data_IF_052956869691
#
_entry.id   IF_052956869691
#
_cell.length_a   1.000
_cell.length_b   1.000
_cell.length_c   1.000
_cell.angle_alpha   90.00
_cell.angle_beta   90.00
_cell.angle_gamma   90.00
#
_symmetry.space_group_name_H-M   'P 1'
#
loop_
_entity.id
_entity.type
_entity.pdbx_description
1 polymer ?
#
# COMPACT_ATOMS: atom_id res chain seq x y z
N UNK A 1 -22.55 -32.13 11.08
CA UNK A 1 -22.18 -30.98 9.99
C UNK A 1 -24.14 -30.36 9.63
N UNK A 2 -23.93 -28.99 10.12
CA UNK A 2 -24.68 -27.93 9.44
C UNK A 2 -25.42 -27.96 7.67
N UNK A 3 -25.58 -28.50 7.30
CA UNK A 3 -25.78 -28.40 5.87
C UNK A 3 -25.92 -26.99 5.47
N UNK A 4 -25.11 -26.49 5.60
CA UNK A 4 -24.37 -24.99 4.66
C UNK A 4 -24.56 -25.14 3.37
N UNK A 5 -24.92 -26.40 2.66
CA UNK A 5 -25.26 -26.84 1.32
C UNK A 5 -26.36 -26.23 -0.11
N UNK A 6 -26.89 -25.02 1.06
CA UNK A 6 -28.37 -24.33 0.30
C UNK A 6 -27.83 -22.57 0.46
N UNK A 7 -27.05 -22.99 -1.23
CA UNK A 7 -26.79 -21.30 -1.46
C UNK A 7 -27.25 -20.17 -0.87
N UNK A 8 -28.31 -20.30 -0.81
CA UNK A 8 -29.66 -19.27 0.03
C UNK A 8 -28.84 -18.91 1.05
N UNK A 9 -28.74 -19.74 2.38
CA UNK A 9 -28.44 -19.98 2.98
C UNK A 9 -26.75 -19.32 3.14
N UNK A 10 -25.94 -19.53 2.67
CA UNK A 10 -24.56 -19.42 2.22
C UNK A 10 -24.41 -17.89 2.08
N UNK A 11 -24.93 -17.80 0.97
CA UNK A 11 -25.16 -16.03 1.34
C UNK A 11 -26.05 -14.97 1.77
N UNK A 12 -27.25 -15.57 2.83
CA UNK A 12 -27.51 -14.76 3.97
C UNK A 12 -26.13 -14.92 4.99
N UNK A 13 -25.37 -16.04 4.96
CA UNK A 13 -24.34 -15.69 6.33
C UNK A 13 -23.62 -15.15 5.95
N UNK A 14 -23.04 -14.95 4.19
CA UNK A 14 -21.65 -14.50 4.13
C UNK A 14 -22.29 -12.85 3.94
N UNK A 15 -23.44 -12.29 3.74
CA UNK A 15 -23.90 -11.07 4.02
C UNK A 15 -24.00 -10.94 5.04
N UNK A 16 -24.77 -11.88 5.71
CA UNK A 16 -24.40 -11.20 7.24
C UNK A 16 -23.77 -10.56 8.12
N UNK A 17 -22.29 -11.73 7.90
CA UNK A 17 -21.09 -11.31 8.47
C UNK A 17 -20.37 -10.21 7.68
N UNK A 18 -20.46 -10.45 6.64
CA UNK A 18 -19.81 -8.49 5.84
C UNK A 18 -20.32 -7.24 6.50
N UNK A 19 -21.82 -7.57 6.32
CA UNK A 19 -22.57 -6.21 7.05
C UNK A 19 -22.27 -6.13 8.97
N UNK A 20 -21.94 -7.09 9.48
CA UNK A 20 -21.54 -6.60 10.77
C UNK A 20 -20.26 -6.18 10.95
N UNK A 21 -18.72 -6.64 10.05
CA UNK A 21 -17.84 -6.62 10.16
C UNK A 21 -17.49 -4.64 9.41
N UNK A 22 -18.47 -4.87 8.83
CA UNK A 22 -18.43 -3.51 8.02
C UNK A 22 -19.28 -2.41 8.95
N UNK A 23 -20.25 -2.63 9.76
CA UNK A 23 -21.14 -1.47 10.63
C UNK A 23 -19.88 -1.36 11.86
N UNK A 24 -19.20 -2.31 12.08
CA UNK A 24 -18.59 -2.33 13.59
C UNK A 24 -17.10 -1.62 13.61
N UNK A 25 -16.74 -2.26 11.91
CA UNK A 25 -14.84 -1.59 12.15
C UNK A 25 -14.94 -0.79 11.17
N UNK A 26 -15.53 0.99 11.23
CA UNK A 26 -15.44 1.85 10.48
C UNK A 26 -14.09 2.43 9.92
N UNK A 27 -13.02 2.60 10.78
CA UNK A 27 -11.98 3.20 11.01
C UNK A 27 -10.69 2.90 9.91
N UNK A 28 -10.63 1.03 10.03
CA UNK A 28 -9.53 0.50 9.68
C UNK A 28 -10.33 -0.44 8.43
N UNK A 29 -9.34 -0.19 7.56
CA UNK A 29 -9.31 -1.26 6.54
C UNK A 29 -9.71 -2.38 6.20
N UNK A 30 -11.00 -2.83 5.76
CA UNK A 30 -11.00 -4.60 6.06
C UNK A 30 -10.57 -4.95 4.36
N UNK A 31 -10.31 -6.41 4.96
CA UNK A 31 -9.94 -7.45 3.90
C UNK A 31 -10.83 -8.32 3.60
N UNK A 32 -11.00 -8.92 2.14
CA UNK A 32 -11.46 -10.36 2.35
C UNK A 32 -10.91 -11.27 1.23
N UNK A 33 -10.77 -12.54 2.43
CA UNK A 33 -10.11 -13.79 1.71
C UNK A 33 -11.17 -14.01 0.35
N UNK A 34 -10.71 -14.39 -1.17
CA UNK A 34 -10.84 -15.11 -2.00
C UNK A 34 -10.81 -16.19 -2.60
N UNK A 35 -11.20 -17.18 -3.05
CA UNK A 35 -10.91 -18.22 -3.82
C UNK A 35 -11.68 -18.44 -5.16
N UNK A 36 -11.26 -19.04 -6.27
CA UNK A 36 -12.08 -19.13 -7.54
C UNK A 36 -12.96 -20.68 -7.23
N UNK A 37 -12.47 -21.52 -6.21
CA UNK A 37 -13.07 -22.95 -6.19
C UNK A 37 -14.31 -22.73 -5.71
N UNK A 38 -15.05 -21.81 -5.69
CA UNK A 38 -16.32 -21.62 -4.80
C UNK A 38 -16.85 -20.54 -5.58
N UNK A 39 -16.53 -19.74 -6.41
CA UNK A 39 -16.51 -18.48 -7.09
C UNK A 39 -16.19 -17.71 -6.30
N UNK A 40 -15.73 -16.51 -7.00
CA UNK A 40 -15.63 -14.96 -6.62
C UNK A 40 -16.90 -14.26 -6.05
N UNK A 41 -17.93 -14.94 -6.51
CA UNK A 41 -19.38 -14.07 -6.58
C UNK A 41 -19.42 -12.99 -5.50
N UNK A 42 -19.28 -13.71 -3.99
CA UNK A 42 -20.19 -13.46 -3.23
C UNK A 42 -19.24 -12.13 -2.14
N UNK A 43 -17.86 -12.48 -2.27
CA UNK A 43 -16.49 -11.88 -2.01
C UNK A 43 -16.78 -10.65 -2.61
N UNK A 44 -17.59 -10.69 -4.03
CA UNK A 44 -16.99 -9.43 -5.22
C UNK A 44 -18.69 -8.70 -4.38
N UNK A 45 -19.43 -9.13 -4.55
CA UNK A 45 -20.63 -8.63 -4.57
C UNK A 45 -20.87 -8.26 -3.16
N UNK A 46 -20.88 -8.41 -2.04
CA UNK A 46 -21.46 -8.61 -0.60
C UNK A 46 -20.07 -7.64 0.35
N UNK A 47 -18.82 -8.05 0.05
CA UNK A 47 -17.99 -7.47 0.35
C UNK A 47 -17.01 -6.48 -0.35
N UNK A 48 -16.74 -6.16 -1.46
CA UNK A 48 -15.88 -5.54 -1.91
C UNK A 48 -16.62 -4.40 -2.49
N UNK A 49 -18.05 -5.08 -3.36
CA UNK A 49 -18.66 -3.72 -3.94
C UNK A 49 -19.89 -2.85 -2.95
N UNK A 50 -19.99 -3.61 -2.29
CA UNK A 50 -20.98 -3.21 -1.09
C UNK A 50 -20.56 -2.31 0.02
N UNK A 51 -19.09 -2.98 -0.01
CA UNK A 51 -18.47 -2.41 1.40
C UNK A 51 -17.05 -1.80 1.10
N UNK A 52 -16.71 -2.01 0.30
CA UNK A 52 -15.32 -1.66 0.28
C UNK A 52 -14.20 -1.75 0.13
N UNK A 53 -14.46 -3.43 0.50
CA UNK A 53 -13.43 -4.57 1.17
C UNK A 53 -12.26 -4.80 0.35
N UNK A 54 -10.76 -4.75 0.90
CA UNK A 54 -9.49 -4.78 0.18
C UNK A 54 -9.92 -6.34 -0.18
N UNK A 55 -8.99 -6.88 -1.04
CA UNK A 55 -8.33 -8.12 -1.65
C UNK A 55 -7.54 -8.49 -0.47
N UNK A 56 -7.70 -9.92 -0.34
CA UNK A 56 -6.11 -10.77 0.42
C UNK A 56 -6.48 -12.52 -0.30
N UNK A 57 -5.34 -12.89 -0.47
CA UNK A 57 -5.44 -14.36 -0.46
C UNK A 57 -4.07 -14.60 -0.53
N UNK A 58 -4.65 -16.15 0.72
CA UNK A 58 -4.09 -17.22 1.39
C UNK A 58 -2.99 -18.06 0.41
N UNK A 59 -2.45 -18.69 0.49
CA UNK A 59 -1.59 -20.27 0.04
C UNK A 59 -0.73 -19.25 -1.40
N UNK A 60 -0.36 -18.17 -1.66
CA UNK A 60 0.59 -17.69 -2.68
C UNK A 60 1.63 -18.98 -2.64
N UNK A 61 2.12 -19.08 -3.55
CA UNK A 61 3.42 -19.95 -3.67
C UNK A 61 2.89 -21.69 -4.10
N UNK A 62 1.51 -22.02 -3.75
CA UNK A 62 1.28 -23.07 -3.87
C UNK A 62 0.79 -22.97 -5.48
N UNK A 63 0.07 -24.57 -5.56
CA UNK A 63 -0.33 -24.99 -6.30
C UNK A 63 -2.16 -24.51 -6.26
N UNK A 64 -2.69 -23.69 -5.76
CA UNK A 64 -3.65 -22.60 -5.35
C UNK A 64 -3.91 -21.83 -5.85
N UNK A 65 -2.86 -21.33 -6.12
CA UNK A 65 -2.63 -19.60 -6.57
C UNK A 65 -2.33 -20.15 -8.20
N UNK A 66 -3.07 -19.81 -8.47
CA UNK A 66 -3.18 -20.00 -10.62
C UNK A 66 -3.02 -18.58 -11.12
N UNK A 67 -3.57 -18.59 -12.00
CA UNK A 67 -3.69 -17.08 -13.18
C UNK A 67 -4.78 -16.82 -12.75
N UNK A 68 -6.13 -17.70 -12.69
CA UNK A 68 -7.62 -17.42 -12.20
C UNK A 68 -7.28 -16.30 -10.95
N UNK A 69 -6.84 -16.39 -9.89
CA UNK A 69 -6.72 -15.83 -8.87
C UNK A 69 -5.85 -14.09 -9.38
N UNK A 70 -4.56 -14.44 -10.16
CA UNK A 70 -4.19 -13.35 -10.36
C UNK A 70 -4.94 -12.41 -11.35
N UNK A 71 -5.64 -12.73 -12.43
CA UNK A 71 -6.71 -12.14 -13.16
C UNK A 71 -7.56 -11.70 -12.33
N UNK A 72 -8.02 -12.06 -11.14
CA UNK A 72 -9.01 -11.33 -10.21
C UNK A 72 -8.56 -10.17 -9.95
N UNK A 73 -7.24 -10.29 -8.74
CA UNK A 73 -6.58 -8.92 -8.52
C UNK A 73 -6.16 -8.30 -9.32
N UNK A 74 -5.82 -8.82 -10.57
CA UNK A 74 -5.74 -7.47 -11.97
C UNK A 74 -6.92 -6.78 -12.07
N UNK A 75 -7.97 -7.23 -12.06
CA UNK A 75 -9.00 -6.70 -12.66
C UNK A 75 -9.62 -5.59 -11.59
N UNK A 76 -9.20 -5.85 -9.97
CA UNK A 76 -9.36 -4.82 -9.19
C UNK A 76 -8.17 -4.07 -9.17
N UNK A 77 -7.40 -3.92 -9.26
CA UNK A 77 -5.89 -3.09 -9.01
C UNK A 77 -6.02 -2.25 -10.50
N UNK A 78 -5.77 -0.93 -10.06
CA UNK A 78 -5.43 -0.48 -8.85
C UNK A 78 -6.21 -0.12 -7.75
N UNK A 79 -7.79 0.21 -7.99
CA UNK A 79 -9.06 0.58 -7.05
C UNK A 79 -8.61 -0.14 -5.66
N UNK A 80 -8.22 -1.56 -5.67
CA UNK A 80 -8.28 -2.35 -4.76
C UNK A 80 -6.65 -2.81 -4.16
N UNK A 81 -6.13 -2.37 -2.92
CA UNK A 81 -5.22 -3.13 -2.52
C UNK A 81 -5.19 -4.68 -2.14
N UNK A 82 -3.92 -5.35 -2.18
CA UNK A 82 -3.59 -7.21 -2.14
C UNK A 82 -2.49 -7.44 -1.07
N UNK A 83 -3.49 -8.17 -0.42
CA UNK A 83 -2.78 -8.12 0.55
C UNK A 83 -2.53 -10.14 0.51
N UNK A 84 -0.97 -10.05 0.21
CA UNK A 84 -0.73 -11.91 0.02
C UNK A 84 -0.04 -12.50 0.85
N UNK A 85 -1.05 -13.53 1.46
CA UNK A 85 -0.17 -14.46 2.64
C UNK A 85 0.56 -16.17 2.08
N UNK A 86 1.64 -15.88 2.52
CA UNK A 86 2.58 -17.39 1.95
C UNK A 86 1.55 -18.79 2.20
N UNK A 87 1.85 -19.82 1.29
CA UNK A 87 1.64 -20.75 1.89
C UNK A 87 2.71 -21.86 2.19
N UNK A 88 2.49 -22.70 3.22
CA UNK A 88 3.29 -23.13 4.23
C UNK A 88 4.48 -22.52 5.45
N UNK A 89 4.21 -23.34 6.33
CA UNK A 89 4.72 -21.91 7.63
C UNK A 89 6.15 -22.99 8.24
N UNK A 90 6.77 -23.92 7.69
CA UNK A 90 7.92 -24.63 8.12
C UNK A 90 8.67 -24.60 7.50
N UNK A 91 9.18 -23.80 6.80
CA UNK A 91 10.42 -23.21 6.08
C UNK A 91 12.06 -23.60 6.63
N UNK A 92 11.37 -23.96 7.82
CA UNK A 92 13.07 -24.67 8.57
C UNK A 92 12.34 -26.33 9.31
N UNK A 93 11.88 -26.83 8.97
CA UNK A 93 11.55 -28.09 8.81
C UNK A 93 12.39 -29.18 8.46
N UNK A 94 13.05 -29.87 8.45
CA UNK A 94 12.95 -30.66 7.74
C UNK A 94 12.66 -32.27 7.39
N UNK A 95 11.52 -32.16 8.38
CA UNK A 95 9.95 -32.77 8.50
C UNK A 95 8.72 -33.18 7.69
N UNK A 96 8.68 -31.73 7.28
CA UNK A 96 8.01 -31.74 6.02
C UNK A 96 8.25 -30.54 4.75
N UNK A 97 8.35 -30.79 3.94
CA UNK A 97 8.85 -30.83 2.45
C UNK A 97 7.70 -31.19 2.29
N UNK A 98 6.85 -29.87 0.97
CA UNK A 98 5.86 -30.14 0.33
C UNK A 98 6.36 -31.13 -1.00
N UNK A 99 7.26 -30.63 -1.42
CA UNK A 99 7.61 -31.30 -2.89
C UNK A 99 8.01 -33.35 -2.41
N UNK A 100 8.12 -33.61 -0.99
CA UNK A 100 8.49 -34.65 -0.93
C UNK A 100 6.45 -35.55 -0.59
N UNK A 101 6.22 -35.08 -0.34
CA UNK A 101 4.57 -35.22 0.53
C UNK A 101 4.07 -35.01 -0.35
N UNK A 102 3.58 -34.27 -1.43
CA UNK A 102 2.43 -33.41 -2.45
C UNK A 102 2.90 -33.94 -3.73
N UNK A 103 2.42 -34.16 -4.03
CA UNK A 103 2.88 -34.94 -5.88
C UNK A 103 2.44 -33.78 -6.73
N UNK A 104 1.70 -32.89 -6.22
CA UNK A 104 1.40 -31.60 -7.23
C UNK A 104 2.84 -30.82 -6.68
N UNK A 105 3.31 -30.95 -5.97
CA UNK A 105 5.09 -30.27 -6.37
C UNK A 105 6.41 -30.93 -6.04
N UNK A 106 6.17 -32.13 -6.41
CA UNK A 106 7.52 -32.93 -6.61
C UNK A 106 8.23 -32.57 -7.91
N UNK A 107 7.47 -32.32 -9.23
CA UNK A 107 8.04 -31.46 -10.23
C UNK A 107 8.12 -30.11 -10.04
N UNK A 108 7.77 -29.16 -9.03
CA UNK A 108 7.66 -27.82 -9.28
C UNK A 108 8.76 -27.20 -8.49
N UNK A 109 9.10 -27.71 -7.26
CA UNK A 109 10.16 -27.55 -6.23
C UNK A 109 10.87 -28.34 -5.73
N UNK A 110 12.33 -28.23 -5.73
CA UNK A 110 13.22 -29.31 -4.85
C UNK A 110 13.70 -28.49 -3.97
N UNK A 111 13.69 -27.17 -3.32
CA UNK A 111 14.13 -26.77 -2.07
C UNK A 111 13.24 -25.52 -1.28
N UNK A 112 12.82 -25.00 -0.48
CA UNK A 112 12.59 -24.34 0.03
C UNK A 112 13.04 -22.65 -0.57
N UNK A 113 14.11 -22.43 -1.06
CA UNK A 113 14.46 -21.81 -1.65
C UNK A 113 13.49 -21.26 -3.44
N UNK A 114 13.14 -22.89 -3.61
CA UNK A 114 12.26 -22.51 -4.83
C UNK A 114 10.95 -22.28 -4.69
N UNK A 115 10.51 -22.59 -3.49
CA UNK A 115 9.45 -22.01 -2.80
C UNK A 115 8.86 -20.97 -2.62
N UNK A 116 10.01 -20.40 -1.79
CA UNK A 116 9.66 -18.74 -1.46
C UNK A 116 10.21 -18.12 -2.74
N UNK A 117 10.81 -18.51 -3.70
CA UNK A 117 10.87 -17.31 -5.33
C UNK A 117 9.48 -17.83 -5.99
N UNK A 118 8.92 -19.08 -5.97
CA UNK A 118 7.49 -18.67 -6.02
C UNK A 118 6.37 -17.84 -5.86
N UNK A 119 6.30 -17.96 -4.25
CA UNK A 119 5.49 -17.05 -3.16
C UNK A 119 6.13 -15.78 -3.49
N UNK A 120 7.01 -15.33 -3.68
CA UNK A 120 7.90 -13.88 -4.20
C UNK A 120 6.99 -13.56 -5.27
N UNK A 121 7.52 -14.64 -6.41
CA UNK A 121 6.71 -14.36 -7.97
C UNK A 121 5.08 -14.00 -7.98
N UNK A 122 4.68 -14.61 -7.00
CA UNK A 122 2.99 -14.44 -7.10
C UNK A 122 2.40 -13.25 -6.52
N UNK A 123 2.95 -12.71 -5.33
CA UNK A 123 3.08 -12.00 -4.69
C UNK A 123 3.30 -10.57 -5.66
N UNK A 124 4.52 -10.30 -6.51
CA UNK A 124 4.87 -9.72 -7.11
C UNK A 124 4.19 -9.31 -8.43
N UNK A 125 3.45 -10.43 -8.91
CA UNK A 125 2.18 -10.62 -10.41
C UNK A 125 1.03 -9.98 -9.72
N UNK A 126 0.60 -10.22 -8.25
CA UNK A 126 -0.25 -9.89 -7.97
C UNK A 126 -0.49 -8.24 -7.26
N UNK A 127 0.33 -7.50 -7.64
CA UNK A 127 0.36 -5.83 -7.17
C UNK A 127 0.61 -6.07 -5.35
N UNK A 128 0.91 -7.15 -4.57
CA UNK A 128 0.93 -7.43 -3.34
C UNK A 128 1.22 -5.74 -2.79
N UNK A 129 0.25 -5.30 -1.74
CA UNK A 129 0.61 -4.35 -0.95
C UNK A 129 1.67 -5.09 0.57
N UNK A 130 1.32 -6.79 0.95
CA UNK A 130 1.85 -6.91 1.91
C UNK A 130 2.00 -7.98 1.65
N UNK A 131 3.19 -8.65 1.78
CA UNK A 131 4.08 -9.67 2.43
C UNK A 131 4.13 -10.53 3.62
N UNK A 132 3.45 -11.41 4.50
CA UNK A 132 3.30 -11.43 5.52
C UNK A 132 4.17 -11.96 5.90
N UNK A 133 4.93 -12.31 6.90
CA UNK A 133 5.98 -12.63 8.02
C UNK A 133 5.46 -13.28 8.92
N UNK A 134 4.03 -13.93 9.09
CA UNK A 134 3.30 -14.21 10.85
C UNK A 134 3.90 -14.87 11.31
N UNK A 135 4.85 -15.43 11.82
CA UNK A 135 5.31 -16.42 12.80
C UNK A 135 6.75 -16.62 12.84
N UNK A 136 7.43 -17.11 13.57
CA UNK A 136 8.96 -16.70 14.23
C UNK A 136 9.83 -18.23 12.86
N UNK A 137 9.34 -19.13 12.84
CA UNK A 137 9.39 -20.07 11.96
C UNK A 137 9.03 -20.03 10.72
N UNK A 138 8.18 -19.18 10.06
CA UNK A 138 7.93 -18.70 8.50
C UNK A 138 9.30 -17.58 8.48
N UNK A 139 9.46 -16.72 9.14
CA UNK A 139 10.31 -15.54 8.88
C UNK A 139 11.57 -16.15 8.94
N UNK A 140 12.22 -17.31 9.67
CA UNK A 140 13.42 -17.88 9.59
C UNK A 140 13.36 -18.46 8.12
N UNK A 141 12.46 -19.35 7.87
CA UNK A 141 12.51 -19.54 6.52
C UNK A 141 13.01 -19.34 5.82
N UNK A 142 12.18 -17.36 5.43
CA UNK A 142 12.52 -16.48 4.77
C UNK A 142 13.53 -15.85 4.33
N UNK A 143 14.38 -15.53 6.23
CA UNK A 143 15.44 -14.92 5.95
C UNK A 143 16.97 -16.09 5.89
N UNK A 144 16.15 -17.33 6.06
CA UNK A 144 17.28 -18.49 5.65
C UNK A 144 17.40 -19.17 4.10
N UNK A 145 16.44 -19.14 3.51
CA UNK A 145 16.82 -19.53 2.08
C UNK A 145 16.06 -18.23 0.84
N UNK A 146 15.91 -17.15 1.66
CA UNK A 146 15.09 -16.23 0.32
C UNK A 146 15.55 -14.87 0.99
N UNK A 147 16.20 -14.43 1.53
CA UNK A 147 16.71 -13.10 2.22
C UNK A 147 17.13 -11.58 1.37
N UNK A 148 17.08 -12.12 -0.30
CA UNK A 148 17.98 -11.25 -0.60
C UNK A 148 16.20 -10.84 -1.65
N UNK A 149 15.32 -11.99 -2.09
CA UNK A 149 14.03 -11.88 -2.16
C UNK A 149 12.85 -11.35 -1.43
N UNK A 150 13.09 -10.74 0.14
CA UNK A 150 12.97 -9.86 1.31
C UNK A 150 13.19 -8.73 1.40
N UNK A 151 14.23 -8.57 1.30
CA UNK A 151 14.94 -6.95 0.40
C UNK A 151 14.65 -6.67 -0.59
N UNK A 152 14.50 -7.33 -1.49
CA UNK A 152 13.92 -6.95 -2.96
C UNK A 152 12.10 -6.69 -2.29
N UNK A 153 11.87 -6.99 -2.03
CA UNK A 153 10.07 -6.93 -1.50
C UNK A 153 9.83 -5.35 -0.51
N UNK A 154 11.20 -5.56 0.49
CA UNK A 154 11.15 -4.67 0.95
C UNK A 154 11.19 -2.96 0.02
N UNK A 155 11.90 -3.16 -0.78
CA UNK A 155 12.20 -2.16 -2.13
C UNK A 155 10.88 -1.87 -2.83
N UNK A 156 10.98 -3.51 -3.28
CA UNK A 156 9.49 -3.21 -4.73
C UNK A 156 8.32 -3.36 -4.08
N UNK A 157 7.92 -4.12 -3.14
CA UNK A 157 6.73 -4.54 -2.39
C UNK A 157 6.03 -3.15 -2.30
N UNK A 158 4.36 -3.33 -2.13
CA UNK A 158 3.54 -2.78 -1.50
C UNK A 158 3.66 -1.35 -2.53
N UNK A 159 3.27 -0.36 -1.85
CA UNK A 159 3.84 1.16 -2.44
C UNK A 159 4.64 2.11 -1.98
N UNK A 160 5.79 2.40 -2.54
CA UNK A 160 6.68 3.47 -2.25
C UNK A 160 6.90 4.67 -2.48
N UNK A 161 6.26 5.31 -2.41
CA UNK A 161 5.59 6.50 -2.90
C UNK A 161 7.18 8.44 -3.00
N UNK A 162 7.82 8.57 -3.59
CA UNK A 162 8.87 9.93 -3.52
C UNK A 162 8.19 10.82 -4.42
N UNK A 163 8.22 11.73 -4.05
CA UNK A 163 8.71 13.36 -4.94
C UNK A 163 10.32 12.74 -5.18
N UNK A 164 10.18 12.91 -7.02
CA UNK A 164 11.11 12.77 -7.66
C UNK A 164 11.62 14.43 -8.53
N UNK A 165 10.18 15.09 -8.39
CA UNK A 165 10.67 16.72 -9.25
C UNK A 165 10.08 17.56 -8.33
N UNK A 166 10.63 18.62 -7.45
CA UNK A 166 9.75 19.99 -6.74
C UNK A 166 10.45 21.14 -7.65
N UNK A 167 9.49 21.71 -8.45
CA UNK A 167 9.47 23.04 -9.14
C UNK A 167 9.38 24.23 -8.04
N UNK A 168 9.47 25.23 -7.60
CA UNK A 168 9.36 26.25 -7.48
C UNK A 168 10.15 27.40 -7.11
N UNK A 169 9.53 28.73 -6.95
CA UNK A 169 10.19 30.47 -7.14
C UNK A 169 11.38 30.07 -6.04
N UNK A 170 12.50 30.38 -6.25
CA UNK A 170 13.42 31.06 -4.88
C UNK A 170 13.09 32.09 -3.91
N UNK A 171 12.35 33.07 -4.46
CA UNK A 171 11.16 34.18 -3.87
C UNK A 171 10.17 34.70 -4.47
N UNK A 172 9.43 34.69 -3.43
CA UNK A 172 8.04 35.12 -3.80
C UNK A 172 7.64 36.41 -2.85
N UNK A 173 6.79 37.63 -3.24
CA UNK A 173 7.01 38.45 -2.30
C UNK A 173 5.65 38.72 -1.30
N UNK A 174 5.24 38.66 0.01
CA UNK A 174 4.69 39.05 0.69
C UNK A 174 2.80 38.93 0.16
N UNK A 175 2.04 38.31 0.09
CA UNK A 175 0.77 38.50 -0.47
C UNK A 175 0.89 37.96 -1.86
N UNK A 176 1.18 37.66 -2.52
CA UNK A 176 1.39 37.09 -4.09
C UNK A 176 1.59 35.76 -3.66
N UNK A 177 1.32 34.95 -4.74
CA UNK A 177 0.97 33.75 -5.13
C UNK A 177 2.11 32.71 -5.00
N UNK A 178 2.46 31.79 -4.24
CA UNK A 178 3.12 30.68 -4.24
C UNK A 178 2.49 29.60 -5.26
N UNK A 179 3.18 29.40 -6.37
CA UNK A 179 2.76 28.14 -7.16
C UNK A 179 4.37 27.41 -7.22
N UNK A 180 3.56 25.95 -6.93
CA UNK A 180 4.80 24.91 -6.69
C UNK A 180 4.03 23.49 -8.08
N UNK A 181 5.09 23.07 -8.86
CA UNK A 181 4.81 21.55 -9.66
C UNK A 181 5.78 20.72 -9.07
N UNK A 182 5.17 19.78 -9.24
CA UNK A 182 5.66 18.49 -8.45
C UNK A 182 5.23 17.09 -8.86
N UNK A 183 6.22 16.51 -9.08
CA UNK A 183 6.53 15.37 -9.89
C UNK A 183 6.56 13.55 -8.96
N UNK A 184 5.69 12.89 -8.76
CA UNK A 184 5.65 11.92 -8.02
C UNK A 184 5.36 10.35 -8.85
N UNK A 185 6.68 9.31 -7.89
CA UNK A 185 6.63 8.14 -8.81
C UNK A 185 6.25 7.05 -7.58
N UNK A 186 5.54 6.15 -7.84
CA UNK A 186 5.15 4.75 -6.83
C UNK A 186 6.23 3.42 -7.23
N UNK A 187 7.39 3.29 -7.01
CA UNK A 187 7.91 2.21 -7.54
C UNK A 187 7.95 1.04 -6.53
N UNK A 188 7.09 1.04 -5.61
CA UNK A 188 6.36 0.14 -5.45
C UNK A 188 5.44 -0.73 -6.39
N UNK A 189 5.15 -1.82 -5.93
CA UNK A 189 4.33 -2.81 -7.45
C UNK A 189 2.60 -2.51 -6.43
N UNK A 190 2.02 -2.18 -5.43
CA UNK A 190 0.86 -2.47 -4.88
C UNK A 190 0.45 -0.64 -5.00
N UNK A 191 -0.46 -0.15 -4.50
CA UNK A 191 -1.02 0.78 -4.49
C UNK A 191 -1.45 1.32 -2.84
N UNK A 192 -1.48 2.94 -2.94
CA UNK A 192 -1.71 3.62 -1.51
C UNK A 192 -3.56 3.36 -1.53
N UNK A 193 -4.30 2.52 -0.93
CA UNK A 193 -5.45 2.83 -0.69
C UNK A 193 -6.77 3.88 0.10
N UNK A 194 -6.04 5.14 -0.84
CA UNK A 194 -6.56 6.33 0.09
C UNK A 194 -8.25 6.61 -0.47
N UNK A 195 -8.34 5.74 -1.74
CA UNK A 195 -9.71 6.00 -2.57
C UNK A 195 -10.33 4.88 -2.04
N UNK A 196 -10.08 3.93 -0.94
CA UNK A 196 -11.35 3.13 0.15
C UNK A 196 -11.81 3.99 1.13
N UNK A 197 -13.15 3.88 1.01
CA UNK A 197 -14.46 4.83 1.55
C UNK A 197 -13.57 4.78 3.23
N UNK A 198 -13.24 4.29 3.60
CA UNK A 198 -12.76 4.17 5.23
C UNK A 198 -11.72 4.98 5.60
N UNK A 199 -10.74 5.28 4.52
CA UNK A 199 -9.53 6.35 4.32
C UNK A 199 -10.31 7.85 4.18
N UNK A 200 -11.25 7.47 3.13
CA UNK A 200 -11.94 8.76 2.77
C UNK A 200 -10.80 9.65 1.99
N UNK A 201 -9.88 9.60 1.26
CA UNK A 201 -8.92 10.05 0.94
C UNK A 201 -8.80 11.27 1.86
N UNK A 202 -7.81 10.52 2.55
CA UNK A 202 -7.38 11.18 3.82
C UNK A 202 -5.80 11.50 3.69
N UNK A 203 -5.22 11.12 3.16
CA UNK A 203 -4.06 11.26 2.63
C UNK A 203 -3.50 12.30 1.51
N UNK A 204 -3.15 13.54 1.99
CA UNK A 204 -3.11 14.61 1.15
C UNK A 204 -1.23 14.86 1.02
N UNK A 205 -1.23 15.31 -0.37
CA UNK A 205 0.08 15.93 -0.52
C UNK A 205 0.47 17.91 0.43
N UNK A 206 0.72 17.71 1.28
CA UNK A 206 1.21 19.43 1.58
C UNK A 206 2.84 19.84 1.83
N UNK A 207 2.37 20.96 1.28
CA UNK A 207 3.97 21.56 1.78
C UNK A 207 3.62 22.46 2.54
N UNK A 208 4.76 23.31 3.33
CA UNK A 208 5.18 23.30 4.52
C UNK A 208 6.30 24.57 4.59
N UNK A 209 6.06 25.59 4.76
CA UNK A 209 7.04 26.89 4.91
C UNK A 209 7.29 27.12 6.68
N UNK A 210 8.27 26.32 6.53
CA UNK A 210 8.73 26.23 8.16
C UNK A 210 9.82 27.35 8.40
N UNK A 211 9.80 27.70 9.72
CA UNK A 211 11.19 28.56 10.36
C UNK A 211 12.28 28.28 10.28
N UNK A 212 12.95 29.09 9.98
CA UNK A 212 14.47 28.05 10.02
C UNK A 212 15.09 27.93 11.00
N UNK A 213 14.71 28.49 12.39
CA UNK A 213 15.26 28.31 13.69
C UNK A 213 14.37 27.32 14.73
N UNK A 214 13.09 27.68 14.72
CA UNK A 214 11.86 27.20 15.38
C UNK A 214 11.43 25.43 15.06
N UNK A 215 11.77 25.45 13.32
CA UNK A 215 11.64 24.45 12.77
C UNK A 215 9.42 24.50 13.06
N UNK A 216 8.90 25.60 12.99
CA UNK A 216 7.43 25.51 13.32
C UNK A 216 6.52 25.97 12.10
N UNK A 217 5.54 25.11 11.87
CA UNK A 217 5.32 25.39 10.34
C UNK A 217 4.76 27.02 10.92
N UNK A 218 4.75 28.21 10.01
CA UNK A 218 4.44 29.02 9.49
C UNK A 218 3.04 28.67 8.06
N UNK A 219 2.78 28.41 7.56
CA UNK A 219 2.06 28.61 6.25
C UNK A 219 1.91 27.05 6.14
N UNK A 220 0.98 26.42 5.69
CA UNK A 220 0.75 24.87 4.57
C UNK A 220 -0.09 25.30 3.69
N UNK A 221 0.21 24.61 2.59
CA UNK A 221 0.00 24.36 1.23
C UNK A 221 -0.46 23.37 0.66
N UNK A 222 -1.99 22.77 0.37
CA UNK A 222 -2.38 21.60 0.36
C UNK A 222 -2.60 21.29 -0.79
N UNK A 223 -2.08 20.40 -1.36
CA UNK A 223 -2.61 19.99 -3.48
C UNK A 223 -3.55 19.35 -2.93
N UNK A 224 -5.54 19.36 -3.23
CA UNK A 224 -6.59 18.82 -3.22
C UNK A 224 -6.30 17.72 -4.36
N UNK A 225 -5.71 17.83 -5.28
CA UNK A 225 -5.80 17.21 -6.63
C UNK A 225 -5.11 15.78 -6.38
N UNK A 226 -3.30 15.96 -6.05
CA UNK A 226 -2.89 15.25 -6.04
C UNK A 226 -2.91 13.66 -5.12
N UNK A 227 -3.28 12.87 -6.09
CA UNK A 227 -4.19 11.10 -5.32
C UNK A 227 -3.41 10.39 -4.84
N UNK A 228 -2.67 9.68 -4.14
CA UNK A 228 -2.14 8.53 -3.81
C UNK A 228 -2.38 7.44 -4.58
N UNK A 229 -3.46 7.41 -4.24
CA UNK A 229 -4.13 5.98 -5.08
C UNK A 229 -4.18 5.67 -6.46
N UNK A 230 -4.22 7.07 -7.13
CA UNK A 230 -3.42 7.23 -8.97
C UNK A 230 -2.43 6.88 -9.17
N UNK A 231 -1.25 7.03 -7.83
CA UNK A 231 -0.13 6.50 -8.18
C UNK A 231 0.73 5.12 -8.19
N UNK A 232 0.98 4.67 -9.71
CA UNK A 232 0.86 3.01 -9.91
C UNK A 232 2.42 2.81 -10.17
N UNK A 233 3.01 1.99 -10.32
CA UNK A 233 4.70 2.14 -10.79
C UNK A 233 4.50 1.63 -12.32
N UNK A 234 5.53 2.60 -12.55
CA UNK A 234 6.24 2.73 -14.12
C UNK A 234 5.28 4.12 -14.83
N UNK A 235 4.64 4.85 -13.73
CA UNK A 235 3.85 5.77 -14.33
C UNK A 235 4.11 7.19 -12.82
N UNK A 236 4.57 8.12 -13.93
CA UNK A 236 4.77 9.50 -13.25
C UNK A 236 3.61 10.70 -12.80
N UNK A 237 3.50 11.00 -11.92
CA UNK A 237 2.16 12.06 -11.78
C UNK A 237 2.84 13.32 -11.62
N UNK A 238 2.34 14.39 -12.84
CA UNK A 238 2.74 15.80 -12.21
C UNK A 238 1.32 16.42 -11.96
N UNK A 239 1.51 17.47 -10.81
CA UNK A 239 0.45 18.38 -10.35
C UNK A 239 1.43 19.26 -10.05
N UNK A 240 0.28 20.40 -9.79
CA UNK A 240 0.73 22.03 -9.76
C UNK A 240 -0.08 22.45 -8.78
N UNK A 241 -0.07 23.14 -7.67
CA UNK A 241 -0.64 23.71 -6.72
C UNK A 241 -0.25 25.14 -6.64
N UNK A 242 -0.94 25.74 -6.44
CA UNK A 242 -0.79 26.99 -5.94
C UNK A 242 -1.84 27.63 -4.42
N UNK A 243 -1.20 29.00 -3.97
CA UNK A 243 -1.18 29.10 -2.69
C UNK A 243 -0.71 30.63 -2.23
N UNK A 244 -2.03 31.58 -1.94
CA UNK A 244 -1.23 33.21 -1.87
C UNK A 244 -0.61 32.95 -0.39
N UNK A 245 1.02 33.55 -0.18
CA UNK A 245 1.39 33.47 1.02
C UNK A 245 0.98 35.02 1.85
N UNK A 246 0.75 34.49 3.37
CA UNK A 246 0.16 35.12 4.92
C UNK A 246 1.46 35.27 5.28
N UNK A 247 2.29 34.18 5.28
CA UNK A 247 3.56 34.70 5.90
C UNK A 247 4.51 36.21 5.93
N UNK A 248 5.09 36.82 7.09
CA UNK A 248 5.76 37.62 7.17
C UNK A 248 6.83 37.41 6.28
N UNK A 249 7.77 38.79 6.05
CA UNK A 249 8.90 38.62 5.02
C UNK A 249 10.11 38.12 5.29
N UNK A 250 10.61 37.17 5.07
CA UNK A 250 11.69 36.16 5.58
C UNK A 250 12.31 35.14 4.87
N UNK A 251 13.39 34.34 5.36
CA UNK A 251 13.85 33.37 4.89
C UNK A 251 12.91 32.12 5.50
N UNK A 252 12.41 30.70 4.66
CA UNK A 252 11.97 29.74 5.26
C UNK A 252 12.50 28.16 4.28
N UNK A 253 12.13 27.48 5.22
CA UNK A 253 12.29 26.12 4.53
C UNK A 253 11.18 25.58 3.56
N UNK A 254 11.77 25.50 2.86
CA UNK A 254 10.23 24.65 2.15
C UNK A 254 10.17 23.18 2.09
N UNK A 255 9.20 22.70 2.73
CA UNK A 255 9.26 20.99 3.26
C UNK A 255 7.59 20.00 2.61
N UNK A 256 8.18 19.16 2.53
CA UNK A 256 6.74 18.32 1.81
C UNK A 256 6.68 17.31 2.88
N UNK A 257 5.62 16.78 2.78
CA UNK A 257 5.00 15.43 3.32
C UNK A 257 3.21 15.03 2.26
N UNK A 258 3.41 13.87 2.75
CA UNK A 258 1.71 13.26 2.51
C UNK A 258 0.98 12.97 4.11
N UNK A 259 0.17 14.33 4.37
CA UNK A 259 -0.12 14.11 5.76
C UNK A 259 -1.49 13.27 5.75
N UNK A 260 -1.54 13.40 7.14
CA UNK A 260 -3.04 12.52 7.34
C UNK A 260 -4.28 13.99 8.19
N UNK A 261 -5.30 14.10 7.05
CA UNK A 261 -6.23 15.01 7.23
C UNK A 261 -7.22 14.51 9.00
N UNK A 262 -6.77 13.29 8.97
CA UNK A 262 -7.73 13.07 10.66
C UNK A 262 -6.67 12.78 11.69
N UNK A 263 -5.74 13.23 11.80
CA UNK A 263 -4.34 13.25 12.23
C UNK A 263 -3.75 14.93 12.52
N UNK A 264 -4.65 15.95 12.36
CA UNK A 264 -4.02 17.15 12.18
C UNK A 264 -3.16 17.91 11.24
N UNK A 265 -3.15 17.13 10.24
CA UNK A 265 -2.34 17.08 8.92
C UNK A 265 -1.14 16.92 9.71
N UNK A 266 -0.65 15.91 9.82
CA UNK A 266 0.36 15.62 10.16
C UNK A 266 0.85 14.32 9.33
N UNK A 267 2.30 14.39 8.95
CA UNK A 267 2.95 13.70 8.36
C UNK A 267 2.07 12.32 8.45
N UNK A 268 1.85 11.62 7.26
CA UNK A 268 0.91 10.23 8.03
C UNK A 268 1.39 8.52 7.00
N UNK A 269 2.38 9.29 6.27
CA UNK A 269 2.93 8.41 5.38
C UNK A 269 3.95 8.37 5.26
N UNK A 270 5.44 7.67 5.15
CA UNK A 270 6.73 7.78 5.27
C UNK A 270 7.00 8.00 3.58
N UNK A 271 7.60 8.83 3.10
CA UNK A 271 8.40 9.43 1.73
C UNK A 271 9.39 8.44 1.68
N UNK A 272 9.43 7.47 0.15
CA UNK A 272 10.71 6.58 0.16
C UNK A 272 11.70 6.96 -0.62
N UNK A 273 12.33 8.30 0.31
CA UNK A 273 13.62 9.08 -0.11
C UNK A 273 14.55 8.22 0.68
N UNK A 274 16.13 8.15 -0.07
CA UNK A 274 17.06 7.58 0.46
C UNK A 274 17.53 9.22 0.91
N UNK A 275 18.41 9.07 1.64
CA UNK A 275 19.10 10.42 2.27
C UNK A 275 19.06 11.66 2.24
N UNK A 276 17.40 11.62 2.33
CA UNK A 276 16.67 12.56 2.66
C UNK A 276 16.81 13.18 4.02
N UNK A 277 16.32 14.58 4.09
CA UNK A 277 16.62 15.37 5.38
C UNK A 277 15.32 15.76 5.47
N UNK A 278 14.95 15.35 7.12
CA UNK A 278 13.52 14.97 7.95
C UNK A 278 13.85 16.26 8.63
N UNK A 279 12.71 17.06 8.73
CA UNK A 279 12.07 17.74 9.76
C UNK A 279 11.03 17.67 10.48
N UNK A 280 11.08 16.54 11.72
CA UNK A 280 9.24 16.73 12.11
C UNK A 280 8.66 15.80 10.93
N UNK A 281 9.25 14.98 10.27
CA UNK A 281 8.85 14.00 9.29
C UNK A 281 8.77 14.73 7.89
N UNK A 282 8.32 16.03 8.07
CA UNK A 282 8.60 16.92 7.06
C UNK A 282 9.92 16.47 5.71
N UNK A 283 9.79 16.22 4.91
CA UNK A 283 11.12 15.98 4.06
C UNK A 283 11.60 17.90 3.48
N UNK A 284 12.43 17.75 4.21
CA UNK A 284 12.97 19.68 3.22
C UNK A 284 13.37 19.07 1.94
N UNK A 285 12.94 20.22 1.05
CA UNK A 285 13.21 20.58 -0.16
C UNK A 285 14.03 21.70 -0.10
N UNK A 286 14.57 22.41 0.34
CA UNK A 286 14.96 23.73 0.05
C UNK A 286 14.63 25.07 0.95
N UNK A 287 15.09 26.26 0.38
CA UNK A 287 14.89 27.65 1.16
C UNK A 287 13.89 28.41 0.10
N UNK A 288 12.99 29.34 0.14
CA UNK A 288 12.38 30.35 -0.08
C UNK A 288 12.48 31.75 0.67
N UNK A 289 12.97 32.74 -0.17
CA UNK A 289 12.28 34.21 0.45
C UNK A 289 11.03 34.67 0.15
N UNK A 290 10.39 34.58 1.14
CA UNK A 290 9.15 36.12 0.82
C UNK A 290 9.78 37.16 1.32
#
# INVERSE_FOLDING_TARGET
HVQYLNSNNKFKVYQWITDLYAENFKNVLLVVNFGTEIGFEYEKRLAIDKHDFLTRRDGIGSYWFQDAEVNIINSLFPQKAFIAEGCYWGGNSDSYQPWNTDPLYADKFKSWSDFYAQAYKDAIRGHANTLDLREATETRGWITHAKDLVKDFISNGGYRLTPIQIEYPVSVQMGNTLSIKHIWRNSGVGVCPNNNKRWNYKYKVSFALLDPESHEIKQRITDENAEPSAWIKGTDKTYKTSESLIVPAGQYILAVAITDDTQNQKPGLNLAVKNGKFINDWLQIGTIQI
#
